data_IF_737501502056
#
_entry.id   IF_737501502056
#
_cell.length_a   1.000
_cell.length_b   1.000
_cell.length_c   1.000
_cell.angle_alpha   90.00
_cell.angle_beta   90.00
_cell.angle_gamma   90.00
#
_symmetry.space_group_name_H-M   'P 1'
#
loop_
_entity.id
_entity.type
_entity.pdbx_description
1 polymer ?
#
# COMPACT_ATOMS: atom_id res chain seq x y z
N UNK A 1 17.38 2.01 -16.51
CA UNK A 1 18.19 3.21 -14.94
C UNK A 1 18.01 3.98 -15.23
N UNK A 2 16.78 5.01 -15.30
CA UNK A 2 16.82 6.44 -15.08
C UNK A 2 16.96 6.29 -13.96
N UNK A 3 17.30 7.22 -13.07
CA UNK A 3 17.42 7.54 -11.65
C UNK A 3 17.76 9.05 -11.28
N UNK A 4 17.07 9.87 -10.24
CA UNK A 4 16.70 10.97 -10.04
C UNK A 4 17.06 11.17 -8.55
N UNK A 5 17.83 10.55 -7.83
CA UNK A 5 18.14 10.49 -6.55
C UNK A 5 18.29 12.01 -5.66
N UNK A 6 17.71 12.25 -4.68
CA UNK A 6 18.22 13.59 -3.68
C UNK A 6 19.43 13.30 -3.13
N UNK A 7 19.69 14.44 -2.22
CA UNK A 7 21.28 13.68 -1.11
C UNK A 7 20.93 13.22 -0.27
N UNK A 8 21.52 12.31 -0.37
CA UNK A 8 21.70 11.32 0.62
C UNK A 8 20.73 10.07 0.85
N UNK A 9 20.21 9.86 -0.38
CA UNK A 9 19.62 8.27 -1.03
C UNK A 9 20.59 7.60 -1.26
N UNK A 10 19.93 6.08 -1.00
CA UNK A 10 19.95 5.03 -1.36
C UNK A 10 19.52 3.99 -2.18
N UNK A 11 19.57 3.61 -3.26
CA UNK A 11 19.01 3.00 -4.04
C UNK A 11 19.76 1.90 -4.87
N UNK A 12 18.87 0.89 -4.56
CA UNK A 12 19.68 -0.63 -5.38
C UNK A 12 18.55 -1.12 -6.58
N UNK A 13 18.63 -0.26 -7.67
CA UNK A 13 17.19 -0.84 -8.39
C UNK A 13 17.89 -2.42 -9.65
N UNK A 14 16.97 -3.05 -10.20
CA UNK A 14 17.15 -4.09 -10.93
C UNK A 14 17.44 -3.57 -12.51
N UNK A 15 17.44 -4.60 -13.73
CA UNK A 15 17.74 -4.03 -14.73
C UNK A 15 16.14 -3.80 -15.48
N UNK A 16 16.19 -1.95 -16.11
CA UNK A 16 14.83 -1.88 -16.69
C UNK A 16 14.48 -0.81 -16.04
N UNK A 17 14.57 -0.80 -14.58
CA UNK A 17 13.74 -0.04 -13.84
C UNK A 17 13.86 1.78 -13.43
N UNK A 18 12.63 2.59 -12.83
CA UNK A 18 12.52 4.18 -13.41
C UNK A 18 12.76 4.20 -12.03
N UNK A 19 13.75 5.14 -11.30
CA UNK A 19 13.59 5.78 -9.76
C UNK A 19 13.57 7.22 -10.23
N UNK A 20 12.83 7.66 -9.11
CA UNK A 20 12.62 9.29 -8.76
C UNK A 20 12.49 9.12 -7.07
N UNK A 21 14.07 9.12 -6.02
CA UNK A 21 13.71 9.19 -4.77
C UNK A 21 14.25 10.88 -4.71
N UNK A 22 13.27 11.06 -2.84
CA UNK A 22 13.87 12.05 -2.22
C UNK A 22 14.52 12.42 -1.59
N UNK A 23 15.36 13.29 -1.04
CA UNK A 23 16.59 13.02 -0.12
C UNK A 23 16.72 12.28 1.27
N UNK A 24 17.32 11.41 1.43
CA UNK A 24 17.40 10.52 2.89
C UNK A 24 16.37 9.60 2.76
N UNK A 25 16.29 8.99 1.19
CA UNK A 25 14.80 8.06 0.95
C UNK A 25 16.19 6.41 0.99
N UNK A 26 15.55 5.45 0.79
CA UNK A 26 15.94 3.88 0.69
C UNK A 26 15.27 3.16 -0.09
N UNK A 27 15.67 2.88 -1.63
CA UNK A 27 14.77 2.13 -2.17
C UNK A 27 15.30 0.44 -3.03
N UNK A 28 14.39 -0.43 -3.08
CA UNK A 28 15.19 -1.34 -3.20
C UNK A 28 13.76 -2.07 -4.49
N UNK A 29 14.31 -1.42 -5.86
CA UNK A 29 13.60 -2.22 -6.77
C UNK A 29 13.83 -3.28 -7.39
N UNK A 30 13.21 -4.05 -7.80
CA UNK A 30 13.19 -5.32 -8.82
C UNK A 30 13.45 -5.12 -9.55
N UNK A 31 13.13 -5.75 -11.16
CA UNK A 31 13.53 -5.86 -12.75
C UNK A 31 12.01 -4.96 -13.29
N UNK A 32 12.08 -4.06 -14.06
CA UNK A 32 11.36 -3.77 -14.72
C UNK A 32 10.09 -2.86 -13.62
N UNK A 33 10.53 -2.37 -12.90
CA UNK A 33 9.81 -1.55 -11.64
C UNK A 33 9.37 -0.21 -11.94
N UNK A 34 8.86 0.69 -11.81
CA UNK A 34 8.94 2.19 -11.23
C UNK A 34 8.58 2.71 -10.35
N UNK A 35 9.57 3.42 -9.39
CA UNK A 35 9.14 4.01 -7.64
C UNK A 35 9.36 5.62 -7.91
N UNK A 36 8.43 6.07 -7.11
CA UNK A 36 8.71 7.39 -6.65
C UNK A 36 8.47 8.00 -5.18
N UNK A 37 9.38 7.58 -4.50
CA UNK A 37 9.75 8.05 -3.32
C UNK A 37 10.06 9.86 -2.84
N UNK A 38 9.05 9.81 -1.90
CA UNK A 38 9.29 10.94 -0.84
C UNK A 38 10.35 11.13 -0.26
N UNK A 39 10.77 12.42 0.56
CA UNK A 39 11.75 12.61 1.60
C UNK A 39 11.75 11.67 2.53
N UNK A 40 12.91 11.04 2.97
CA UNK A 40 12.74 10.26 4.11
C UNK A 40 12.12 8.91 3.83
N UNK A 41 11.65 8.47 2.90
CA UNK A 41 10.58 7.47 3.02
C UNK A 41 11.62 6.07 2.81
N UNK A 42 11.08 4.45 2.64
CA UNK A 42 11.72 3.64 2.92
C UNK A 42 10.33 2.38 1.68
N UNK A 43 10.77 2.17 0.66
CA UNK A 43 10.33 1.32 -0.01
C UNK A 43 11.34 0.39 -0.89
N UNK A 44 10.70 -1.04 -0.77
CA UNK A 44 11.04 -2.47 -1.24
C UNK A 44 10.14 -3.18 -2.14
N UNK A 45 10.21 -3.03 -3.43
CA UNK A 45 9.86 -3.58 -4.52
C UNK A 45 10.15 -4.80 -5.29
N UNK A 46 9.08 -5.48 -5.62
CA UNK A 46 9.22 -6.90 -6.31
C UNK A 46 9.44 -6.60 -8.21
N UNK A 47 9.68 -7.28 -9.03
CA UNK A 47 9.37 -7.19 -10.31
C UNK A 47 8.19 -6.73 -10.75
N UNK A 48 8.36 -5.53 -11.75
CA UNK A 48 7.65 -4.71 -12.79
C UNK A 48 6.62 -4.44 -11.84
N UNK A 49 7.04 -3.49 -10.74
CA UNK A 49 6.35 -3.08 -9.75
C UNK A 49 6.07 -1.33 -10.09
N UNK A 50 4.46 -0.87 -9.89
CA UNK A 50 4.71 0.72 -9.47
C UNK A 50 4.13 1.29 -8.54
N UNK A 51 4.91 2.04 -7.83
CA UNK A 51 4.82 2.38 -6.50
C UNK A 51 5.22 4.20 -6.47
N UNK A 52 4.06 4.43 -5.52
CA UNK A 52 4.39 6.22 -5.47
C UNK A 52 4.48 6.46 -3.62
N UNK A 53 5.62 6.57 -2.96
CA UNK A 53 5.34 6.83 -1.59
C UNK A 53 5.53 8.52 -1.18
N UNK A 54 4.64 9.21 -0.55
CA UNK A 54 4.25 10.26 0.35
C UNK A 54 5.71 10.62 1.28
N UNK A 55 5.69 11.64 1.68
CA UNK A 55 7.77 11.70 2.92
C UNK A 55 7.02 11.24 3.71
N UNK A 56 7.87 10.22 4.40
CA UNK A 56 8.12 9.86 5.66
C UNK A 56 7.03 8.78 5.72
N UNK A 57 6.88 7.54 4.44
CA UNK A 57 5.82 6.52 4.39
C UNK A 57 6.92 5.71 4.24
N UNK A 58 6.35 4.01 4.37
CA UNK A 58 7.28 3.01 4.36
C UNK A 58 5.91 2.18 3.35
N UNK A 59 6.58 1.84 2.06
CA UNK A 59 5.74 0.77 1.08
C UNK A 59 6.79 -0.61 1.00
N UNK A 60 5.90 -1.61 0.90
CA UNK A 60 6.54 -2.98 0.25
C UNK A 60 5.25 -3.58 -0.68
N UNK A 61 5.87 -3.53 -2.02
CA UNK A 61 5.21 -4.85 -2.95
C UNK A 61 5.77 -5.49 -3.98
N UNK A 62 5.04 -6.81 -3.83
CA UNK A 62 4.85 -7.75 -4.37
C UNK A 62 5.10 -7.59 -5.94
N UNK A 63 5.40 -8.77 -6.46
CA UNK A 63 5.21 -9.00 -8.35
C UNK A 63 4.02 -8.61 -8.85
N UNK A 64 4.37 -7.98 -9.68
CA UNK A 64 2.99 -7.12 -10.51
C UNK A 64 2.06 -6.57 -9.71
N UNK A 65 2.41 -5.46 -8.32
CA UNK A 65 1.84 -5.14 -7.47
C UNK A 65 1.73 -3.83 -7.87
N UNK A 66 0.54 -2.46 -7.45
CA UNK A 66 0.68 -1.26 -7.20
C UNK A 66 0.44 -0.86 -5.26
N UNK A 67 1.44 -0.01 -5.21
CA UNK A 67 1.19 0.34 -3.87
C UNK A 67 1.81 2.05 -3.96
N UNK A 68 0.51 2.73 -3.17
CA UNK A 68 0.25 4.07 -3.00
C UNK A 68 0.15 4.75 -2.18
N UNK A 69 1.50 5.23 -1.20
CA UNK A 69 1.78 5.69 0.33
C UNK A 69 1.51 7.09 0.19
N UNK A 70 0.38 7.70 1.41
CA UNK A 70 0.52 9.47 1.33
C UNK A 70 1.79 9.36 2.69
N UNK A 71 1.44 10.84 2.55
CA UNK A 71 2.53 10.98 4.23
C UNK A 71 2.67 10.78 5.34
N UNK A 72 3.25 9.56 5.97
CA UNK A 72 3.35 9.34 7.39
C UNK A 72 2.32 7.88 7.15
N UNK A 73 2.29 7.32 6.20
CA UNK A 73 1.06 5.94 5.73
C UNK A 73 2.55 4.72 5.90
N UNK A 74 1.86 3.81 6.28
CA UNK A 74 2.62 2.32 5.93
C UNK A 74 1.96 1.16 4.93
N UNK A 75 2.01 0.88 4.01
CA UNK A 75 1.60 -0.05 2.81
C UNK A 75 2.42 -1.24 2.51
N UNK A 76 1.41 -2.14 2.01
CA UNK A 76 1.82 -3.37 1.69
C UNK A 76 1.06 -4.39 0.97
N UNK A 77 1.63 -3.91 -0.48
CA UNK A 77 0.80 -4.65 -1.68
C UNK A 77 1.70 -6.40 -1.93
N UNK A 78 0.38 -7.55 -1.58
CA UNK A 78 0.90 -8.79 -2.40
C UNK A 78 1.31 -8.93 -3.87
N UNK A 79 1.77 -10.31 -3.97
CA UNK A 79 1.67 -10.21 -5.66
C UNK A 79 0.71 -9.80 -6.45
N UNK A 80 0.43 -8.97 -6.94
CA UNK A 80 -0.98 -8.59 -8.58
C UNK A 80 -1.81 -8.13 -7.63
N UNK A 81 -1.41 -7.91 -6.41
CA UNK A 81 -2.69 -6.77 -5.66
C UNK A 81 -2.51 -5.15 -5.83
N UNK A 82 -3.66 -4.69 -5.29
CA UNK A 82 -3.36 -3.24 -5.28
C UNK A 82 -3.33 -2.39 -3.94
N UNK A 83 -2.83 -1.67 -3.16
CA UNK A 83 -3.24 -0.81 -2.06
C UNK A 83 -2.59 0.24 -2.04
N UNK A 84 -3.67 1.33 -1.00
CA UNK A 84 -3.75 2.52 -0.87
C UNK A 84 -3.81 3.08 0.00
N UNK A 85 -2.70 3.42 0.84
CA UNK A 85 -2.90 3.71 2.25
C UNK A 85 -2.82 5.57 2.54
N UNK A 86 -4.02 6.08 3.03
CA UNK A 86 -4.00 7.86 2.84
C UNK A 86 -3.12 8.06 4.27
N UNK A 87 -2.80 9.44 4.44
CA UNK A 87 -2.19 9.76 5.53
C UNK A 87 -2.10 9.30 6.69
N UNK A 88 -1.20 9.07 7.58
CA UNK A 88 -1.01 8.18 8.79
C UNK A 88 -2.27 6.97 9.15
N UNK A 89 -2.60 6.08 7.40
CA UNK A 89 -2.80 5.04 8.18
C UNK A 89 -1.64 3.71 7.24
N UNK A 90 -2.57 2.36 8.13
CA UNK A 90 -1.67 1.22 8.03
C UNK A 90 -2.28 0.56 6.65
N UNK A 91 -2.51 0.09 5.82
CA UNK A 91 -2.62 -1.00 4.64
C UNK A 91 -2.13 -2.19 4.12
N UNK A 92 -2.43 -3.12 4.07
CA UNK A 92 -2.40 -4.19 3.71
C UNK A 92 -2.94 -5.20 2.68
N UNK A 93 -2.86 -5.62 1.36
CA UNK A 93 -3.40 -5.89 0.36
C UNK A 93 -2.91 -7.77 0.12
N UNK A 94 -3.32 -8.46 0.33
CA UNK A 94 -2.90 -9.75 0.47
C UNK A 94 -3.04 -10.04 -1.51
N UNK A 95 -2.27 -11.15 -1.44
CA UNK A 95 -2.45 -11.49 -3.00
C UNK A 95 -3.71 -11.41 -4.14
N UNK A 96 -3.88 -10.72 -5.23
CA UNK A 96 -4.82 -10.23 -5.97
C UNK A 96 -5.77 -9.97 -5.28
N UNK A 97 -5.49 -8.73 -4.41
CA UNK A 97 -6.44 -8.51 -3.53
C UNK A 97 -6.63 -6.68 -3.97
N UNK A 98 -7.38 -5.68 -3.29
CA UNK A 98 -7.58 -4.86 -3.09
C UNK A 98 -8.23 -4.52 -1.86
N UNK A 99 -7.21 -3.09 -1.84
CA UNK A 99 -6.89 -2.49 -0.10
C UNK A 99 -6.92 -0.99 -0.27
N UNK A 100 -7.48 -0.47 0.42
CA UNK A 100 -8.00 1.10 0.59
C UNK A 100 -8.07 1.96 2.02
N UNK A 101 -7.31 2.25 2.70
CA UNK A 101 -7.03 2.65 3.65
C UNK A 101 -7.35 4.58 3.85
N UNK A 102 -7.94 5.55 3.98
CA UNK A 102 -7.89 6.41 4.42
C UNK A 102 -7.11 7.13 5.92
N UNK A 103 -7.43 7.86 5.94
CA UNK A 103 -6.91 9.13 7.30
C UNK A 103 -7.08 8.35 8.53
N UNK A 104 -5.59 7.85 9.26
CA UNK A 104 -6.04 7.17 10.30
C UNK A 104 -6.70 6.30 10.56
N UNK A 105 -6.38 5.32 9.50
CA UNK A 105 -7.18 3.99 9.11
C UNK A 105 -6.31 2.96 9.84
N UNK A 106 -7.26 1.65 9.90
CA UNK A 106 -5.93 0.48 9.80
C UNK A 106 -6.72 -0.62 8.35
N UNK A 107 -5.88 -1.12 7.65
CA UNK A 107 -6.95 -1.98 6.91
C UNK A 107 -6.02 -3.56 6.34
N UNK A 108 -7.08 -4.45 6.21
CA UNK A 108 -6.50 -5.54 5.41
C UNK A 108 -6.65 -6.41 4.95
N UNK A 109 -7.30 -6.03 3.90
CA UNK A 109 -7.53 -7.52 2.55
C UNK A 109 -6.76 -8.39 2.11
N UNK A 110 -7.46 -10.03 2.64
CA UNK A 110 -6.96 -11.42 2.81
C UNK A 110 -6.74 -11.29 1.08
N UNK A 111 -6.33 -12.39 0.36
CA UNK A 111 -6.59 -12.90 -0.74
C UNK A 111 -7.58 -13.04 -1.91
N UNK A 112 -7.58 -11.94 -2.89
CA UNK A 112 -8.80 -11.90 -3.18
C UNK A 112 -10.07 -11.46 -3.05
N UNK A 113 -9.49 -10.29 -2.33
CA UNK A 113 -10.49 -9.77 -1.69
C UNK A 113 -10.40 -8.46 -1.79
N UNK A 114 -11.55 -7.37 -1.88
CA UNK A 114 -11.78 -5.89 -1.90
C UNK A 114 -12.17 -5.81 -0.21
N UNK A 115 -11.29 -4.50 -0.05
CA UNK A 115 -11.87 -3.98 1.19
C UNK A 115 -11.68 -2.26 1.34
N UNK A 116 -12.00 -1.60 1.95
CA UNK A 116 -11.82 0.18 2.11
C UNK A 116 -12.76 0.58 3.63
N UNK A 117 -11.22 1.19 4.35
CA UNK A 117 -11.41 1.49 5.23
C UNK A 117 -11.59 3.28 5.24
N UNK A 118 -12.50 3.88 5.81
CA UNK A 118 -13.11 5.35 5.76
C UNK A 118 -11.98 5.64 7.42
N UNK A 119 -12.32 6.98 7.29
CA UNK A 119 -11.05 8.08 7.98
C UNK A 119 -11.29 7.29 9.76
N UNK A 120 -10.30 6.84 10.45
CA UNK A 120 -10.38 6.56 11.59
C UNK A 120 -10.95 4.98 12.37
N UNK A 121 -11.08 4.21 11.14
CA UNK A 121 -11.66 2.90 11.47
C UNK A 121 -10.87 2.24 11.32
N UNK A 122 -10.87 0.69 11.73
CA UNK A 122 -10.45 -0.53 11.62
C UNK A 122 -11.16 -2.05 10.92
N UNK A 123 -10.07 -1.98 9.64
CA UNK A 123 -11.09 -3.26 8.93
C UNK A 123 -10.13 -4.26 8.29
N UNK A 124 -10.59 -5.61 8.13
CA UNK A 124 -10.49 -6.61 7.49
C UNK A 124 -10.80 -7.92 6.85
N UNK A 125 -10.54 -7.89 5.21
CA UNK A 125 -11.47 -8.65 4.79
C UNK A 125 -10.58 -10.03 4.53
N UNK A 126 -11.30 -10.90 5.00
CA UNK A 126 -10.67 -12.65 4.95
C UNK A 126 -10.56 -12.79 3.00
N UNK A 127 -10.15 -14.13 2.99
CA UNK A 127 -10.18 -14.37 1.71
C UNK A 127 -11.68 -14.27 0.32
N UNK A 128 -11.78 -13.81 -0.60
CA UNK A 128 -12.74 -13.77 -1.76
C UNK A 128 -14.12 -12.92 -0.79
N UNK A 129 -13.45 -12.21 0.17
CA UNK A 129 -14.48 -11.36 0.93
C UNK A 129 -14.66 -9.50 0.47
N UNK A 130 -15.92 -9.26 0.63
CA UNK A 130 -16.00 -7.38 -0.11
C UNK A 130 -16.26 -6.74 1.43
N UNK A 131 -15.44 -5.94 2.31
CA UNK A 131 -15.88 -5.09 3.01
C UNK A 131 -15.77 -3.63 2.44
N UNK A 132 -16.56 -2.98 3.69
CA UNK A 132 -15.80 -1.20 3.77
C UNK A 132 -16.71 -0.82 4.92
N UNK A 133 -15.76 -0.42 5.78
CA UNK A 133 -15.98 0.61 6.96
C UNK A 133 -15.86 2.06 6.62
N UNK A 134 -17.17 2.65 7.21
CA UNK A 134 -17.25 3.94 7.51
C UNK A 134 -16.77 4.42 8.46
N UNK A 135 -16.45 5.95 8.70
CA UNK A 135 -15.64 6.52 9.56
C UNK A 135 -15.85 6.30 10.94
N UNK A 136 -15.01 6.03 11.57
CA UNK A 136 -14.50 5.54 13.04
C UNK A 136 -15.88 4.05 13.60
N UNK A 137 -15.65 3.09 12.58
CA UNK A 137 -15.94 1.99 12.66
C UNK A 137 -15.09 0.61 12.81
N UNK A 138 -15.14 -0.23 13.66
CA UNK A 138 -14.34 -1.38 13.70
C UNK A 138 -15.33 -2.68 12.44
N UNK A 139 -14.80 -2.91 11.66
CA UNK A 139 -15.26 -4.21 10.70
C UNK A 139 -14.78 -5.43 10.42
N UNK A 140 -14.91 -6.90 10.26
CA UNK A 140 -14.05 -8.23 9.99
C UNK A 140 -14.94 -8.90 9.13
N UNK A 141 -14.70 -9.03 7.78
CA UNK A 141 -15.19 -9.97 7.06
C UNK A 141 -14.48 -11.47 6.55
N UNK A 142 -15.52 -11.91 6.25
CA UNK A 142 -14.64 -13.69 6.18
C UNK A 142 -15.37 -14.05 5.29
N UNK A 143 -14.86 -14.94 4.37
CA UNK A 143 -15.73 -15.61 3.42
C UNK A 143 -16.57 -16.71 3.43
N UNK A 144 -17.05 -16.76 4.84
CA UNK A 144 -18.79 -17.25 5.17
C UNK A 144 -19.56 -16.41 6.09
N UNK A 145 -18.96 -14.79 5.83
CA UNK A 145 -19.99 -13.76 7.04
C UNK A 145 -20.56 -12.95 5.83
N UNK A 146 -21.38 -12.71 5.37
CA UNK A 146 -22.53 -11.76 4.27
C UNK A 146 -21.73 -10.84 5.28
N UNK A 147 -21.41 -9.82 4.36
CA UNK A 147 -21.14 -8.21 4.94
C UNK A 147 -21.69 -7.55 5.65
N UNK A 148 -21.09 -7.54 7.01
CA UNK A 148 -21.96 -6.37 8.00
C UNK A 148 -21.48 -5.24 7.28
N UNK A 149 -22.66 -4.55 6.68
CA UNK A 149 -23.44 -2.85 6.77
C UNK A 149 -22.97 -2.51 8.30
N UNK A 150 -21.95 -1.95 8.68
CA UNK A 150 -21.67 -1.44 9.82
C UNK A 150 -22.91 -0.16 9.77
N UNK A 151 -23.61 -0.06 10.60
CA UNK A 151 -24.64 0.79 10.53
C UNK A 151 -24.33 2.27 10.81
N UNK A 152 -24.36 3.28 9.83
CA UNK A 152 -23.16 4.48 10.27
C UNK A 152 -24.20 5.23 11.24
N UNK A 153 -24.03 5.73 12.44
CA UNK A 153 -24.72 6.75 13.18
C UNK A 153 -24.23 8.45 12.80
#
# INVERSE_FOLDING_TARGET
>A
LEDAAGSGSEDAAGSGSEDAAGSGSEDAAGSGSKDAAGSGSEDAAGSSLEDAAGSSSEGAAGSSSKDADSSGSEGAAGSGSEDAAGSGSEGAAGSGSEDAADSGSEDAAGSGSEDAAGSGSEDAAGSGSENAAGSNSEDAASSDSEPAQSATA
#
